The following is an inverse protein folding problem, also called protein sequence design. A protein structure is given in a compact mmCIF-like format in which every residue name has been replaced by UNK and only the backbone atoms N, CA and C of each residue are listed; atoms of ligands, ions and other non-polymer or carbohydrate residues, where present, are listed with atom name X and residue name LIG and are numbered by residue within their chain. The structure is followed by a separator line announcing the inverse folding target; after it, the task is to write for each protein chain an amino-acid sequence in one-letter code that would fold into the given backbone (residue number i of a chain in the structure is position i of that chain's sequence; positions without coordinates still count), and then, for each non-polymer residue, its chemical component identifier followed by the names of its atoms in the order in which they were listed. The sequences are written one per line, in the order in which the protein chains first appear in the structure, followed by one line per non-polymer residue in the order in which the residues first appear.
data_IF_140599607610
#
_entry.id   IF_140599607610
#
_cell.length_a   1.000
_cell.length_b   1.000
_cell.length_c   1.000
_cell.angle_alpha   90.00
_cell.angle_beta   90.00
_cell.angle_gamma   90.00
#
_symmetry.space_group_name_H-M   'P 1'
#
loop_
_entity.id
_entity.type
_entity.pdbx_description
1 polymer ?
#
# COMPACT_ATOMS: atom_id res chain seq x y z
N UNK A 1 1.79 -4.38 -8.86
CA UNK A 1 3.14 -5.38 -9.09
C UNK A 1 3.34 -6.73 -7.62
N UNK A 2 2.28 -7.18 -6.84
CA UNK A 2 2.01 -7.81 -5.98
C UNK A 2 0.59 -9.26 -6.95
N UNK A 3 0.36 -8.30 -7.79
CA UNK A 3 -0.71 -9.26 -8.51
C UNK A 3 0.48 -10.00 -9.17
N UNK A 4 1.40 -9.99 -9.53
CA UNK A 4 2.30 -10.89 -10.54
C UNK A 4 2.95 -11.95 -9.49
N UNK A 5 3.41 -10.94 -8.22
CA UNK A 5 4.14 -12.30 -7.40
C UNK A 5 3.24 -13.21 -6.88
N UNK A 6 1.90 -13.34 -6.65
CA UNK A 6 1.04 -14.17 -6.71
C UNK A 6 0.88 -15.23 -7.83
N UNK A 7 1.13 -15.10 -8.88
CA UNK A 7 1.02 -15.73 -10.08
C UNK A 7 2.59 -16.88 -9.95
N UNK A 8 3.43 -16.01 -9.86
CA UNK A 8 4.61 -16.87 -9.79
C UNK A 8 5.12 -17.74 -8.38
N UNK A 9 4.68 -17.46 -7.39
CA UNK A 9 4.37 -18.50 -6.42
C UNK A 9 3.29 -19.21 -6.21
N UNK A 10 3.40 -20.11 -7.11
CA UNK A 10 2.23 -21.19 -6.91
C UNK A 10 1.53 -21.46 -5.87
N UNK A 11 0.29 -21.22 -5.57
CA UNK A 11 -0.77 -21.10 -4.70
C UNK A 11 -0.76 -22.20 -3.28
N UNK A 12 0.68 -23.06 -3.12
CA UNK A 12 0.58 -23.62 -2.50
C UNK A 12 1.09 -23.35 -0.73
N UNK A 13 1.83 -22.10 -0.68
CA UNK A 13 1.69 -21.76 0.56
C UNK A 13 1.82 -19.43 0.45
N UNK A 14 1.26 -18.90 -0.42
CA UNK A 14 0.77 -17.55 -0.43
C UNK A 14 0.72 -17.06 1.35
N UNK A 15 1.97 -16.69 1.88
CA UNK A 15 1.16 -16.07 3.08
C UNK A 15 0.55 -14.51 3.21
N UNK A 16 -0.65 -14.27 3.47
CA UNK A 16 -1.19 -13.06 3.15
C UNK A 16 -0.55 -12.10 4.55
N UNK A 17 0.02 -12.89 5.59
CA UNK A 17 1.03 -11.43 6.47
C UNK A 17 1.88 -11.60 5.72
N UNK A 18 2.77 -12.01 5.82
CA UNK A 18 4.09 -12.22 4.80
C UNK A 18 3.99 -11.10 3.60
N UNK A 19 2.66 -11.17 3.01
CA UNK A 19 2.23 -10.18 2.25
C UNK A 19 2.39 -9.34 2.39
N UNK A 20 1.05 -9.08 3.08
CA UNK A 20 0.83 -7.65 3.76
C UNK A 20 2.33 -6.64 4.34
N UNK A 21 3.16 -7.33 5.23
CA UNK A 21 4.11 -6.91 5.76
C UNK A 21 5.29 -6.72 4.58
N UNK A 22 5.55 -7.07 3.47
CA UNK A 22 6.35 -7.00 2.35
C UNK A 22 5.78 -5.69 1.56
N UNK A 23 4.38 -5.74 1.42
CA UNK A 23 3.94 -4.85 1.03
C UNK A 23 4.20 -3.09 1.61
N UNK A 24 3.64 -3.51 2.81
CA UNK A 24 3.46 -2.03 3.82
C UNK A 24 5.32 -1.81 3.94
N UNK A 25 6.10 -2.37 3.72
CA UNK A 25 7.87 -1.75 3.85
C UNK A 25 8.44 -1.32 2.36
N UNK A 26 7.38 -1.74 1.11
CA UNK A 26 7.87 -0.86 0.21
C UNK A 26 7.19 0.26 -0.24
N UNK A 27 6.15 0.29 0.66
CA UNK A 27 5.69 1.74 0.17
C UNK A 27 6.41 3.34 1.50
N UNK A 28 6.16 4.50 0.79
CA UNK A 28 6.60 5.60 1.66
C UNK A 28 6.24 5.58 3.06
N UNK A 29 7.06 6.34 4.01
CA UNK A 29 6.64 6.27 5.23
C UNK A 29 5.13 7.16 5.57
N UNK A 30 4.69 7.96 4.75
CA UNK A 30 3.43 8.64 5.08
C UNK A 30 2.08 7.92 4.87
N UNK A 31 2.53 6.78 3.55
CA UNK A 31 1.15 5.78 3.01
C UNK A 31 1.58 4.68 3.94
N UNK A 32 2.52 4.40 4.69
CA UNK A 32 2.46 3.13 5.74
C UNK A 32 1.84 3.35 6.64
N UNK A 33 1.97 4.67 7.32
CA UNK A 33 1.67 5.03 8.60
C UNK A 33 0.21 5.20 8.28
N UNK A 34 -0.29 5.01 7.49
CA UNK A 34 -2.35 5.12 7.30
C UNK A 34 -2.91 3.96 7.25
N UNK A 35 -2.05 3.09 6.18
CA UNK A 35 -2.23 1.97 6.25
C UNK A 35 -1.95 1.09 7.41
N UNK A 36 -1.11 1.20 7.86
CA UNK A 36 -1.20 0.73 9.55
C UNK A 36 -2.54 0.19 10.00
N UNK A 37 -3.23 1.71 9.99
CA UNK A 37 -4.53 1.28 10.88
C UNK A 37 -5.60 0.47 9.63
N UNK A 38 -5.29 -0.10 8.96
CA UNK A 38 -5.98 -0.97 7.68
C UNK A 38 -5.45 -1.89 7.83
N UNK A 39 -4.58 -2.54 8.67
CA UNK A 39 -4.05 -3.98 8.70
C UNK A 39 -4.90 -5.28 8.68
N UNK A 40 -6.54 -4.84 9.26
CA UNK A 40 -7.20 -5.87 9.35
C UNK A 40 -8.17 -5.97 8.50
N UNK A 41 -7.32 -5.38 7.46
CA UNK A 41 -8.18 -5.44 5.81
C UNK A 41 -7.54 -6.44 5.14
N UNK A 42 -8.25 -7.04 3.83
CA UNK A 42 -7.66 -7.74 3.14
C UNK A 42 -6.72 -7.29 2.21
N UNK A 43 -5.47 -7.90 1.69
CA UNK A 43 -4.33 -7.28 0.98
C UNK A 43 -4.92 -6.67 -0.09
N UNK A 44 -5.74 -6.54 -0.97
CA UNK A 44 -6.08 -6.02 -2.02
C UNK A 44 -6.92 -4.94 -1.74
N UNK A 45 -7.73 -4.92 -0.84
CA UNK A 45 -7.86 -3.73 0.32
C UNK A 45 -7.32 -2.80 0.33
N UNK A 46 -5.79 -3.04 1.26
CA UNK A 46 -4.77 -2.34 1.37
C UNK A 46 -3.99 -1.86 -0.18
N UNK A 47 -3.82 -3.06 -1.04
CA UNK A 47 -3.57 -2.27 -2.12
C UNK A 47 -4.36 -0.93 -3.05
N UNK A 48 -5.66 -0.85 -2.82
CA UNK A 48 -7.03 0.29 -3.53
C UNK A 48 -6.53 1.30 -2.73
N UNK A 49 -6.46 1.30 -1.19
CA UNK A 49 -5.93 2.26 -0.20
C UNK A 49 -4.91 2.94 -0.59
N UNK A 50 -4.04 2.22 -0.65
CA UNK A 50 -2.52 2.52 -1.29
C UNK A 50 -2.34 3.50 -2.23
N UNK A 51 -3.01 3.27 -3.22
CA UNK A 51 -3.23 3.94 -4.63
C UNK A 51 -3.90 4.59 -4.47
N UNK A 52 -5.07 4.91 -3.68
CA UNK A 52 -5.74 6.23 -3.25
C UNK A 52 -5.27 7.40 -2.67
N UNK A 53 -4.36 6.55 -1.52
CA UNK A 53 -3.15 7.44 -0.36
C UNK A 53 -2.47 8.23 -1.63
N UNK A 54 -1.72 7.53 -2.54
CA UNK A 54 -0.66 7.87 -3.28
C UNK A 54 -1.01 8.82 -4.40
N UNK A 55 -2.12 8.78 -4.72
CA UNK A 55 -3.13 9.48 -5.83
C UNK A 55 -3.54 11.17 -5.00
N UNK A 56 -3.64 11.21 -4.15
CA UNK A 56 -3.97 12.39 -3.10
C UNK A 56 -2.67 12.78 -2.68
N UNK A 57 -1.74 12.40 -2.57
CA UNK A 57 -0.25 13.04 -2.16
C UNK A 57 0.22 13.40 -3.53
N UNK A 58 0.30 12.41 -4.51
CA UNK A 58 0.83 13.43 -5.34
C UNK A 58 -0.03 14.55 -6.14
N UNK A 59 -0.93 14.95 -5.86
CA UNK A 59 -1.86 15.84 -6.20
C UNK A 59 -1.73 17.07 -5.41
N UNK A 60 -1.95 16.65 -3.81
CA UNK A 60 -1.64 17.79 -2.63
C UNK A 60 -0.52 18.52 -2.88
N UNK A 61 0.87 17.31 -3.29
CA UNK A 61 2.43 18.02 -3.51
C UNK A 61 2.26 19.49 -4.50
N UNK A 62 1.26 20.34 -5.35
CA UNK A 62 0.94 21.11 -5.92
C UNK A 62 0.54 21.81 -5.11
N UNK A 63 -0.22 21.65 -4.03
CA UNK A 63 -1.26 22.83 -3.33
C UNK A 63 -0.80 23.34 -1.76
N UNK A 64 -0.12 22.33 -0.89
CA UNK A 64 0.08 22.28 0.30
C UNK A 64 1.24 22.91 0.84
N UNK A 65 1.79 22.99 0.24
CA UNK A 65 3.20 24.05 0.31
C UNK A 65 3.27 25.76 0.02
N UNK A 66 2.08 26.36 -0.27
CA UNK A 66 1.56 27.65 -0.58
C UNK A 66 1.24 28.05 0.70
N UNK A 67 1.54 27.72 2.03
CA UNK A 67 0.33 28.52 3.15
C UNK A 67 2.35 29.59 3.82
N UNK A 68 1.44 30.82 3.05
CA UNK A 68 2.20 32.17 3.65
C UNK A 68 3.51 32.17 4.94
#
# INVERSE_FOLDING_TARGET
MLQRMRGVIGLRTFDEGLSKQLFLSKLPQQVQVVLVSFQNNALDELAASADRILEITKSSTTEVFSVK
#
